data_IF_407181992422
#
_entry.id   IF_407181992422
#
_cell.length_a   1.000
_cell.length_b   1.000
_cell.length_c   1.000
_cell.angle_alpha   90.00
_cell.angle_beta   90.00
_cell.angle_gamma   90.00
#
_symmetry.space_group_name_H-M   'P 1'
#
loop_
_entity.id
_entity.type
_entity.pdbx_description
1 polymer ?
#
# COMPACT_ATOMS: atom_id res chain seq x y z
N UNK A 1 -3.48 28.73 11.56
CA UNK A 1 -3.84 28.03 12.91
C UNK A 1 -2.58 27.29 12.60
N UNK A 2 -1.99 27.67 13.58
CA UNK A 2 -0.76 26.26 14.40
C UNK A 2 -1.96 24.43 14.01
N UNK A 3 -1.99 23.75 12.40
CA UNK A 3 -2.06 22.48 12.97
C UNK A 3 -1.39 21.81 14.29
N UNK A 4 -2.00 21.63 14.90
CA UNK A 4 -1.65 20.50 16.22
C UNK A 4 -1.26 19.57 15.36
N UNK A 5 -0.33 18.89 15.12
CA UNK A 5 -0.03 17.15 14.46
C UNK A 5 -0.06 16.75 15.86
N UNK A 6 -1.17 15.68 15.68
CA UNK A 6 -1.24 14.93 16.73
C UNK A 6 -0.52 13.53 16.45
N UNK A 7 -0.02 13.32 17.86
CA UNK A 7 0.94 12.19 17.29
C UNK A 7 0.51 10.86 16.86
N UNK A 8 -0.66 10.48 17.72
CA UNK A 8 -1.77 9.44 16.40
C UNK A 8 -1.70 9.17 15.09
N UNK A 9 -2.03 10.64 14.82
CA UNK A 9 -2.14 10.52 13.12
C UNK A 9 -0.68 10.80 12.55
N UNK A 10 0.52 10.49 12.68
CA UNK A 10 1.57 10.71 12.40
C UNK A 10 2.10 9.34 12.52
N UNK A 11 1.76 8.96 13.56
CA UNK A 11 1.85 7.04 13.56
C UNK A 11 1.15 6.27 12.85
N UNK A 12 0.00 6.96 11.96
CA UNK A 12 -0.96 6.15 11.32
C UNK A 12 -0.18 5.74 10.19
N UNK A 13 -0.41 7.62 9.81
CA UNK A 13 0.73 7.58 8.36
C UNK A 13 1.91 7.09 8.28
N UNK A 14 2.87 7.37 8.95
CA UNK A 14 4.34 6.10 9.12
C UNK A 14 4.18 4.59 9.12
N UNK A 15 3.15 4.17 9.57
CA UNK A 15 2.87 2.87 9.31
C UNK A 15 2.35 2.71 7.57
N UNK A 16 1.19 3.29 7.03
CA UNK A 16 0.89 3.65 6.17
C UNK A 16 2.34 3.45 4.65
N UNK A 17 2.89 4.23 5.02
CA UNK A 17 4.35 4.29 4.52
C UNK A 17 4.92 3.50 4.19
N UNK A 18 5.43 2.58 5.63
CA UNK A 18 5.53 1.18 5.30
C UNK A 18 4.88 0.30 4.81
N UNK A 19 4.06 0.19 5.11
CA UNK A 19 2.98 -0.83 4.13
C UNK A 19 3.13 -0.40 2.58
N UNK A 20 3.20 0.60 2.01
CA UNK A 20 3.41 0.81 0.64
C UNK A 20 3.97 0.67 -0.30
N UNK A 21 5.19 0.58 1.20
CA UNK A 21 7.25 0.52 0.23
C UNK A 21 7.25 -1.14 0.41
N UNK A 22 6.25 -1.84 1.44
CA UNK A 22 6.34 -3.17 1.29
C UNK A 22 5.65 -3.78 0.13
N UNK A 23 4.46 -3.06 -0.62
CA UNK A 23 3.80 -3.47 -1.72
C UNK A 23 4.44 -3.21 -3.00
N UNK A 24 5.43 -1.93 -3.10
CA UNK A 24 6.13 -1.31 -3.99
C UNK A 24 7.44 -2.69 -4.40
N UNK A 25 8.15 -3.33 -3.28
CA UNK A 25 9.26 -4.43 -2.95
C UNK A 25 8.72 -5.33 -3.37
N UNK A 26 7.49 -6.36 -3.45
CA UNK A 26 6.36 -6.92 -3.95
C UNK A 26 6.20 -6.93 -5.16
N UNK A 27 6.10 -5.74 -5.66
CA UNK A 27 6.06 -5.77 -6.99
C UNK A 27 7.15 -6.07 -8.03
N UNK A 28 8.03 -5.33 -7.68
CA UNK A 28 9.69 -4.98 -7.82
C UNK A 28 10.26 -6.16 -8.04
N UNK A 29 10.16 -7.13 -7.20
CA UNK A 29 10.91 -8.44 -7.15
C UNK A 29 10.13 -9.40 -7.82
N UNK A 30 8.69 -9.14 -7.80
CA UNK A 30 7.78 -10.13 -8.72
C UNK A 30 7.34 -9.84 -10.33
N UNK A 31 8.55 -8.57 -10.90
CA UNK A 31 8.58 -7.77 -11.84
C UNK A 31 6.88 -7.70 -12.33
N UNK A 32 6.10 -7.33 -11.56
CA UNK A 32 4.74 -6.87 -11.64
C UNK A 32 4.67 -5.10 -12.59
N UNK A 33 3.60 -4.76 -13.45
CA UNK A 33 3.24 -3.68 -13.49
C UNK A 33 2.65 -3.26 -12.64
N UNK A 34 2.57 -2.11 -12.49
CA UNK A 34 1.10 -1.05 -11.22
C UNK A 34 -0.13 -1.76 -11.76
N UNK A 35 -0.83 -2.32 -13.12
CA UNK A 35 -1.67 -2.60 -13.63
C UNK A 35 -2.06 -4.00 -13.28
N UNK A 36 -0.69 -5.02 -13.26
CA UNK A 36 -1.39 -6.30 -13.02
C UNK A 36 -1.16 -6.32 -11.29
N UNK A 37 -0.67 -5.06 -10.24
CA UNK A 37 -0.81 -5.45 -8.92
C UNK A 37 -2.11 -4.96 -8.94
N UNK A 38 -2.67 -3.85 -9.60
CA UNK A 38 -4.18 -3.58 -9.40
C UNK A 38 -5.13 -4.59 -9.55
N UNK A 39 -5.17 -5.45 -10.71
CA UNK A 39 -5.62 -6.66 -10.92
C UNK A 39 -5.93 -7.91 -10.10
N UNK A 40 -4.56 -8.09 -9.33
CA UNK A 40 -4.43 -9.18 -7.99
C UNK A 40 -4.69 -8.02 -7.38
N UNK A 41 -5.10 -7.06 -6.97
CA UNK A 41 -5.66 -6.24 -5.76
C UNK A 41 -7.07 -6.14 -5.69
N UNK A 42 -7.81 -6.41 -7.18
CA UNK A 42 -9.21 -6.21 -7.42
C UNK A 42 -9.79 -4.38 -6.92
N UNK A 43 -8.38 -3.90 -7.46
CA UNK A 43 -9.00 -2.15 -7.98
C UNK A 43 -8.32 -1.55 -9.20
N UNK A 44 -8.92 -0.75 -9.26
CA UNK A 44 -8.85 0.29 -10.19
C UNK A 44 -6.93 0.90 -10.63
N UNK A 45 -6.55 0.67 -11.72
CA UNK A 45 -5.33 0.92 -12.09
C UNK A 45 -4.54 2.67 -11.00
N UNK A 46 -5.76 3.46 -11.59
CA UNK A 46 -5.60 4.48 -11.43
C UNK A 46 -5.39 4.90 -9.25
N UNK A 47 -6.09 3.78 -8.53
CA UNK A 47 -5.55 3.38 -7.19
C UNK A 47 -4.60 3.13 -6.55
N UNK A 48 -3.97 2.27 -7.52
CA UNK A 48 -2.57 1.74 -7.38
C UNK A 48 -1.40 2.90 -7.65
N UNK A 49 -1.64 3.25 -8.89
CA UNK A 49 -0.93 4.77 -8.86
C UNK A 49 -0.99 5.93 -8.22
N UNK A 50 -2.16 6.21 -7.26
CA UNK A 50 -2.36 6.82 -6.48
C UNK A 50 -1.36 6.53 -4.86
N UNK A 51 -1.65 5.75 -4.61
CA UNK A 51 -0.94 5.05 -3.86
C UNK A 51 0.92 5.25 -3.55
N UNK A 52 1.45 4.96 -4.74
CA UNK A 52 2.62 5.16 -5.33
C UNK A 52 3.16 6.44 -5.26
N UNK A 53 2.39 7.64 -5.37
CA UNK A 53 2.77 8.89 -5.92
C UNK A 53 2.03 10.12 -4.47
N UNK A 54 2.32 9.41 -3.03
CA UNK A 54 1.66 9.98 -2.09
C UNK A 54 0.30 10.82 -2.07
N UNK A 55 -0.32 10.55 -3.39
CA UNK A 55 -1.92 11.14 -3.25
C UNK A 55 -2.62 10.46 -3.03
N UNK A 56 -3.00 9.41 -2.31
CA UNK A 56 -3.79 8.84 -1.20
C UNK A 56 -3.48 7.94 -0.83
N UNK A 57 -3.97 7.43 0.39
CA UNK A 57 -3.74 6.06 1.39
C UNK A 57 -4.66 4.83 1.18
N UNK A 58 -4.48 3.88 0.95
CA UNK A 58 -5.38 2.63 1.30
C UNK A 58 -6.42 2.68 2.30
N UNK A 59 -7.89 1.92 1.78
CA UNK A 59 -8.79 2.14 2.72
C UNK A 59 -8.56 0.85 3.94
N UNK A 60 -9.30 0.94 4.78
CA UNK A 60 -9.34 -0.58 5.05
C UNK A 60 -9.39 -1.98 4.63
N UNK A 61 -10.32 -1.91 3.64
CA UNK A 61 -10.13 -2.92 2.58
C UNK A 61 -9.05 -3.18 2.18
N UNK A 62 -8.92 -2.54 1.39
CA UNK A 62 -7.55 -2.25 0.83
C UNK A 62 -6.23 -2.63 1.44
N UNK A 63 -6.12 -2.22 2.63
CA UNK A 63 -5.14 -2.76 3.62
C UNK A 63 -5.01 -3.97 3.96
N UNK A 64 -6.15 -4.50 4.38
CA UNK A 64 -6.77 -6.20 4.86
C UNK A 64 -5.98 -6.97 3.24
N UNK A 65 -6.40 -6.48 1.76
CA UNK A 65 -5.83 -7.71 1.01
C UNK A 65 -4.77 -6.98 0.56
N UNK A 66 -4.11 -5.82 0.48
CA UNK A 66 -2.49 -5.59 0.51
C UNK A 66 -1.36 -6.69 1.34
N UNK A 67 -1.94 -6.40 2.93
CA UNK A 67 -1.19 -7.53 3.92
C UNK A 67 -1.14 -8.51 3.45
N UNK A 68 -2.78 -8.77 3.40
CA UNK A 68 -2.95 -11.06 2.92
C UNK A 68 -1.55 -11.01 1.43
N UNK A 69 -1.79 -10.25 0.54
CA UNK A 69 -0.93 -10.38 -1.00
C UNK A 69 0.51 -10.33 -0.51
N UNK A 70 0.64 -10.20 0.50
CA UNK A 70 2.32 -9.32 1.06
C UNK A 70 2.63 -11.33 2.16
N UNK A 71 1.91 -11.81 3.31
CA UNK A 71 1.65 -12.73 3.95
C UNK A 71 1.81 -13.87 3.05
N UNK A 72 1.28 -14.15 2.16
CA UNK A 72 0.74 -15.05 0.97
C UNK A 72 2.00 -15.49 -0.09
N UNK A 73 2.76 -14.31 -0.19
CA UNK A 73 4.29 -14.21 -0.70
C UNK A 73 5.43 -14.49 0.46
N UNK A 74 5.43 -14.08 1.65
CA UNK A 74 6.35 -14.36 2.39
C UNK A 74 5.86 -16.17 2.69
N UNK A 75 5.08 -16.65 2.55
CA UNK A 75 4.74 -18.23 3.24
C UNK A 75 5.74 -19.19 1.92
N UNK A 76 5.70 -18.82 0.67
CA UNK A 76 6.19 -19.26 -0.27
C UNK A 76 7.95 -19.87 -0.40
N UNK A 77 8.42 -19.34 0.57
CA UNK A 77 9.45 -18.84 0.87
C UNK A 77 10.35 -19.85 2.01
#
# INVERSE_FOLDING_TARGET
MKKFENKSFLLYNANMDELIEKLDHYRLENRISQKQLADQLNVHFTTVNRWFNDRNIPNKIQRYHIKKLLEEHNSQE
#
